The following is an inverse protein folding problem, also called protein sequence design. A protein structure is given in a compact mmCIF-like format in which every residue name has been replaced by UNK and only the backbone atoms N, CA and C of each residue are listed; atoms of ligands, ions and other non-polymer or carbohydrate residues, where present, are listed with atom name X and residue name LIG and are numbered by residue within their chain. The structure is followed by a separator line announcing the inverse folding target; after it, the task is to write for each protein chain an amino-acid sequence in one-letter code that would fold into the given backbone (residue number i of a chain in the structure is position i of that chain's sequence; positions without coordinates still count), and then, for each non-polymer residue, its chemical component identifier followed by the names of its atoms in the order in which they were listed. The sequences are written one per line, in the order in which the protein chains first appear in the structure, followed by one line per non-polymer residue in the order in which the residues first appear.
data_IF_797926136095
#
_entry.id   IF_797926136095
#
_cell.length_a   1.000
_cell.length_b   1.000
_cell.length_c   1.000
_cell.angle_alpha   90.00
_cell.angle_beta   90.00
_cell.angle_gamma   90.00
#
_symmetry.space_group_name_H-M   'P 1'
#
loop_
_entity.id
_entity.type
_entity.pdbx_description
1 polymer ?
#
# COMPACT_ATOMS: atom_id res chain seq x y z
N UNK A 1 -1.51 -11.95 1.82
CA UNK A 1 -2.42 -10.55 2.83
C UNK A 1 -2.32 -9.26 1.53
N UNK A 2 -1.54 -9.11 0.77
CA UNK A 2 -1.71 -8.27 -0.31
C UNK A 2 -2.50 -8.50 -1.50
N UNK A 3 -2.25 -9.55 -1.87
CA UNK A 3 -2.88 -10.13 -3.03
C UNK A 3 -4.24 -10.11 -3.04
N UNK A 4 -4.98 -9.82 -1.69
CA UNK A 4 -6.20 -9.34 -1.14
C UNK A 4 -6.22 -8.09 -1.64
N UNK A 5 -5.90 -6.95 -1.90
CA UNK A 5 -6.24 -5.79 -1.39
C UNK A 5 -5.69 -5.42 -3.05
N UNK A 6 -5.13 -5.77 -3.82
CA UNK A 6 -4.86 -5.78 -4.95
C UNK A 6 -6.26 -6.54 -6.04
N UNK A 7 -6.98 -7.61 -5.60
CA UNK A 7 -8.14 -8.19 -6.14
C UNK A 7 -9.09 -6.93 -5.67
N UNK A 8 -9.17 -6.57 -4.68
CA UNK A 8 -10.05 -5.79 -4.55
C UNK A 8 -10.07 -4.09 -4.72
N UNK A 9 -8.60 -3.89 -5.63
CA UNK A 9 -8.73 -2.97 -6.33
C UNK A 9 -7.99 -2.07 -5.51
N UNK A 10 -7.78 -1.73 -4.65
CA UNK A 10 -7.41 -0.73 -3.40
C UNK A 10 -5.83 -0.28 -3.53
N UNK A 11 -4.95 -1.67 -4.52
CA UNK A 11 -4.14 -1.10 -4.90
C UNK A 11 -3.76 -1.80 -5.86
N UNK A 12 -3.19 -0.55 -7.12
CA UNK A 12 -3.00 -0.72 -8.69
C UNK A 12 -1.33 -1.34 -8.38
N UNK A 13 -1.12 -2.49 -9.19
CA UNK A 13 0.31 -2.93 -9.67
C UNK A 13 0.63 -2.58 -10.47
N UNK A 14 1.79 -2.37 -11.09
CA UNK A 14 2.32 -1.76 -12.29
C UNK A 14 2.97 -3.05 -13.07
N UNK A 15 3.53 -3.89 -11.92
CA UNK A 15 4.09 -5.29 -12.87
C UNK A 15 3.29 -6.42 -12.27
N UNK A 16 2.76 -7.17 -12.18
CA UNK A 16 3.12 -8.79 -11.83
C UNK A 16 3.37 -9.61 -12.58
N UNK A 17 4.38 -10.11 -12.03
CA UNK A 17 5.37 -11.40 -11.96
C UNK A 17 4.34 -12.64 -11.54
N UNK A 18 4.64 -13.69 -11.77
CA UNK A 18 3.88 -14.72 -11.46
C UNK A 18 4.21 -14.99 -9.76
N UNK A 19 5.38 -14.22 -9.14
CA UNK A 19 5.50 -14.33 -7.84
C UNK A 19 5.49 -13.11 -7.15
N UNK A 20 5.48 -11.78 -8.29
CA UNK A 20 5.63 -10.79 -7.10
C UNK A 20 4.93 -9.33 -7.82
N UNK A 21 4.43 -8.17 -7.01
CA UNK A 21 4.00 -7.63 -7.69
C UNK A 21 4.73 -6.17 -7.05
N UNK A 22 5.25 -5.60 -8.60
CA UNK A 22 5.54 -4.55 -8.35
C UNK A 22 4.32 -2.93 -7.99
N UNK A 23 4.02 -2.46 -6.96
CA UNK A 23 3.59 -1.15 -6.65
C UNK A 23 4.31 -0.07 -6.88
N UNK A 24 4.26 1.07 -7.87
CA UNK A 24 4.76 2.10 -7.81
C UNK A 24 4.51 2.98 -6.22
N UNK A 25 5.30 3.82 -5.62
CA UNK A 25 5.40 4.28 -4.35
C UNK A 25 4.35 5.45 -4.24
N UNK A 26 3.59 5.46 -5.88
CA UNK A 26 2.83 6.65 -5.78
C UNK A 26 1.10 6.34 -5.74
N UNK A 27 1.18 5.16 -6.14
CA UNK A 27 -0.12 4.24 -5.95
C UNK A 27 -0.17 3.71 -4.37
N UNK A 28 1.16 3.32 -4.19
CA UNK A 28 1.23 3.06 -2.37
C UNK A 28 0.82 4.13 -1.37
N UNK A 29 1.24 5.40 -1.63
CA UNK A 29 0.83 7.05 -0.92
C UNK A 29 -0.47 6.45 -0.96
N UNK A 30 -1.39 6.93 -2.51
CA UNK A 30 -2.45 7.41 -2.07
C UNK A 30 -3.53 6.11 -1.67
N UNK A 31 -3.47 4.56 -1.67
CA UNK A 31 -3.90 4.31 -0.68
C UNK A 31 -3.24 4.14 0.33
N UNK A 32 -2.40 4.90 1.01
CA UNK A 32 -2.01 4.95 2.65
C UNK A 32 -2.65 6.60 2.84
N UNK A 33 -2.60 7.56 2.10
CA UNK A 33 -4.13 8.36 2.40
C UNK A 33 -4.94 8.52 2.91
N UNK A 34 -5.75 7.33 1.87
CA UNK A 34 -7.08 6.95 1.94
C UNK A 34 -7.50 5.13 2.11
N UNK A 35 -6.84 4.95 3.25
CA UNK A 35 -6.69 3.45 3.74
C UNK A 35 -8.09 2.93 3.87
N UNK A 36 -8.97 1.91 3.54
CA UNK A 36 -10.04 1.46 3.87
C UNK A 36 -9.86 0.88 5.51
N UNK A 37 -11.44 1.64 6.00
CA UNK A 37 -11.15 1.74 7.38
C UNK A 37 -11.25 0.02 8.00
N UNK A 38 -11.05 -0.72 7.09
CA UNK A 38 -10.98 -2.30 7.92
C UNK A 38 -9.79 -2.40 7.83
N UNK A 39 -8.63 -1.50 7.32
CA UNK A 39 -7.17 -1.94 7.77
C UNK A 39 -6.50 -0.54 7.86
N UNK A 40 -7.19 0.47 8.27
CA UNK A 40 -6.96 1.66 9.11
C UNK A 40 -6.18 1.72 10.16
N UNK A 41 -6.50 0.65 10.82
CA UNK A 41 -6.48 0.19 12.73
C UNK A 41 -5.08 -0.26 12.38
N UNK A 42 -4.58 -1.63 11.39
CA UNK A 42 -3.43 -2.22 10.89
C UNK A 42 -2.92 -1.68 10.36
N UNK A 43 -2.99 -0.10 9.37
CA UNK A 43 -1.68 0.60 8.97
C UNK A 43 -1.22 1.55 10.01
N UNK A 44 -2.26 2.34 10.86
CA UNK A 44 -1.76 2.63 12.49
C UNK A 44 -0.89 2.43 13.22
N UNK A 45 -0.88 1.03 13.06
CA UNK A 45 0.03 0.25 13.99
C UNK A 45 1.39 -0.26 13.35
N UNK A 46 1.44 0.45 12.00
CA UNK A 46 2.57 0.40 11.78
C UNK A 46 3.36 1.69 11.66
N UNK A 47 4.54 1.66 11.89
CA UNK A 47 5.23 2.42 12.44
C UNK A 47 5.60 3.72 11.00
N UNK A 48 4.69 4.87 11.26
CA UNK A 48 5.23 5.48 10.19
C UNK A 48 6.33 5.89 9.46
N UNK A 49 7.09 6.20 10.58
CA UNK A 49 8.37 6.07 9.42
C UNK A 49 9.30 4.87 8.34
N UNK A 50 8.47 3.67 9.03
CA UNK A 50 8.59 2.35 7.91
C UNK A 50 7.59 2.73 7.06
N UNK A 51 6.21 3.50 6.99
CA UNK A 51 5.58 3.57 6.00
C UNK A 51 6.38 4.88 5.05
N UNK A 52 6.76 5.93 5.61
CA UNK A 52 7.84 6.72 4.95
C UNK A 52 9.67 6.54 3.91
N UNK A 53 9.41 5.39 4.09
CA UNK A 53 10.88 4.91 3.90
C UNK A 53 10.35 3.92 2.60
N UNK A 54 8.70 3.24 2.58
CA UNK A 54 8.65 2.65 1.59
C UNK A 54 7.72 3.57 0.21
N UNK A 55 7.30 4.89 1.09
CA UNK A 55 6.24 5.49 0.17
C UNK A 55 7.26 6.92 -0.13
N UNK A 56 8.05 7.51 0.26
CA UNK A 56 8.80 8.38 0.57
C UNK A 56 8.01 9.31 1.17
N UNK A 57 8.30 10.63 1.86
CA UNK A 57 7.49 11.28 2.80
C UNK A 57 6.12 11.43 2.33
N UNK A 58 5.39 11.20 3.88
CA UNK A 58 3.84 11.24 3.49
C UNK A 58 3.11 12.70 3.72
N UNK A 59 4.22 13.71 2.96
CA UNK A 59 3.86 15.24 2.92
C UNK A 59 2.40 15.49 2.81
#
# INVERSE_FOLDING_TARGET
MLWSWVKKGWIRTSRSSGRYHQIKSKDLKRFLENPPQRIKNRIAAIDKEKIEYLVGSLG
#
